data_IF_100697790604
#
_entry.id   IF_100697790604
#
_cell.length_a   1.000
_cell.length_b   1.000
_cell.length_c   1.000
_cell.angle_alpha   90.00
_cell.angle_beta   90.00
_cell.angle_gamma   90.00
#
_symmetry.space_group_name_H-M   'P 1'
#
loop_
_entity.id
_entity.type
_entity.pdbx_description
1 polymer ?
#
# COMPACT_ATOMS: atom_id res chain seq x y z
N UNK A 1 -3.93 -14.67 -4.21
CA UNK A 1 -3.27 -15.72 -3.88
C UNK A 1 -2.10 -15.28 -2.97
N UNK A 2 -2.00 -15.77 -2.11
CA UNK A 2 -0.73 -16.19 -0.53
C UNK A 2 -0.33 -17.36 -0.45
N UNK A 3 0.86 -17.02 0.11
CA UNK A 3 1.83 -17.99 0.86
C UNK A 3 1.36 -18.55 2.64
N UNK A 4 1.69 -19.76 2.67
CA UNK A 4 1.70 -19.77 3.95
C UNK A 4 2.07 -19.13 5.33
N UNK A 5 2.90 -18.37 4.99
CA UNK A 5 3.21 -17.62 5.85
C UNK A 5 2.32 -16.44 6.20
N UNK A 6 1.68 -15.96 5.20
CA UNK A 6 1.21 -14.79 4.54
C UNK A 6 -0.32 -14.86 5.42
N UNK A 7 -0.39 -16.29 5.74
CA UNK A 7 -1.86 -16.40 6.98
C UNK A 7 -1.38 -16.43 8.10
N UNK A 8 -0.28 -16.30 8.85
CA UNK A 8 0.16 -16.11 9.97
C UNK A 8 0.79 -14.81 10.12
N UNK A 9 0.69 -13.97 9.34
CA UNK A 9 0.85 -12.15 8.91
C UNK A 9 -0.07 -11.58 9.78
N UNK A 10 0.30 -10.56 10.53
CA UNK A 10 -1.04 -9.35 11.02
C UNK A 10 -0.82 -8.43 9.92
N UNK A 11 -2.27 -8.16 9.92
CA UNK A 11 -2.55 -6.89 8.59
C UNK A 11 -3.50 -5.91 9.94
N UNK A 12 -3.34 -4.54 8.99
CA UNK A 12 -4.54 -3.52 9.83
C UNK A 12 -5.24 -4.10 10.14
N UNK A 13 -6.50 -3.66 10.75
CA UNK A 13 -8.37 -4.16 10.49
C UNK A 13 -8.18 -2.96 9.38
N UNK A 14 -9.58 -3.12 9.06
CA UNK A 14 -10.32 -2.64 7.70
C UNK A 14 -10.17 -0.95 8.24
N UNK A 15 -10.54 -0.10 9.37
CA UNK A 15 -10.73 1.17 10.32
C UNK A 15 -9.36 1.81 10.15
N UNK A 16 -8.00 0.87 10.41
CA UNK A 16 -6.61 0.77 10.42
C UNK A 16 -6.16 1.27 9.45
N UNK A 17 -6.63 0.51 8.05
CA UNK A 17 -6.16 0.86 7.19
C UNK A 17 -6.66 1.89 6.15
N UNK A 18 -7.52 1.87 6.52
CA UNK A 18 -8.24 3.31 6.06
C UNK A 18 -8.01 4.55 6.85
N UNK A 19 -7.81 4.50 7.79
CA UNK A 19 -6.71 5.73 8.33
C UNK A 19 -5.41 6.12 8.19
N UNK A 20 -4.68 4.76 7.94
CA UNK A 20 -3.10 5.00 6.92
C UNK A 20 -3.71 5.23 5.32
N UNK A 21 -4.64 5.31 5.11
CA UNK A 21 -4.87 5.73 3.99
C UNK A 21 -4.87 7.40 2.93
N UNK A 22 -3.94 7.92 2.76
CA UNK A 22 -4.28 9.25 2.20
C UNK A 22 -5.24 9.31 0.52
N UNK A 23 -6.04 9.93 0.59
CA UNK A 23 -6.73 9.49 -0.46
C UNK A 23 -6.85 11.26 -1.37
N UNK A 24 -6.74 11.46 -2.59
CA UNK A 24 -6.33 12.57 -3.25
C UNK A 24 -7.27 12.90 -4.69
N UNK A 25 -8.00 13.51 -4.81
CA UNK A 25 -9.14 13.66 -5.84
C UNK A 25 -8.54 14.84 -6.61
N UNK A 26 -9.26 14.75 -8.20
CA UNK A 26 -9.11 15.60 -9.01
C UNK A 26 -9.78 16.66 -8.82
N UNK A 27 -9.24 17.89 -8.94
CA UNK A 27 -9.87 19.13 -8.74
C UNK A 27 -9.82 19.76 -7.23
N UNK A 28 -9.11 19.11 -6.40
CA UNK A 28 -8.98 19.02 -4.46
C UNK A 28 -7.59 20.24 -4.71
N UNK A 29 -8.19 20.84 -3.65
CA UNK A 29 -6.97 21.98 -3.32
C UNK A 29 -5.76 21.48 -1.99
N UNK A 30 -4.53 21.07 -2.76
CA UNK A 30 -3.76 20.28 -1.88
C UNK A 30 -2.19 21.12 -2.03
N UNK A 31 -2.00 21.54 -1.59
CA UNK A 31 -0.53 22.06 -1.97
C UNK A 31 0.53 20.46 -1.74
N UNK A 32 1.64 21.10 -2.22
CA UNK A 32 2.46 19.77 -3.04
C UNK A 32 3.13 19.47 -1.90
N UNK A 33 3.48 20.38 -0.65
CA UNK A 33 4.38 20.28 0.39
C UNK A 33 3.38 19.32 1.18
N UNK A 34 2.39 19.81 1.37
CA UNK A 34 1.07 18.61 2.14
C UNK A 34 1.65 17.10 1.59
N UNK A 35 1.36 16.66 0.26
CA UNK A 35 1.11 15.45 -0.06
C UNK A 35 2.66 14.76 -0.20
N UNK A 36 3.51 15.31 0.15
CA UNK A 36 5.32 14.87 0.42
C UNK A 36 5.28 14.86 1.65
N UNK A 37 4.43 15.44 2.56
CA UNK A 37 4.92 15.46 4.19
C UNK A 37 3.91 13.60 4.44
N UNK A 38 3.10 13.46 3.86
CA UNK A 38 2.42 12.75 3.99
C UNK A 38 3.18 11.81 3.43
N UNK A 39 2.91 11.53 2.48
CA UNK A 39 3.83 10.07 1.63
C UNK A 39 5.54 10.16 2.42
N UNK A 40 5.93 10.80 3.45
CA UNK A 40 7.32 10.72 4.12
C UNK A 40 6.63 10.14 5.41
N UNK A 41 5.38 10.81 5.56
CA UNK A 41 4.83 10.28 7.19
C UNK A 41 4.40 9.03 7.06
N UNK A 42 3.82 8.36 5.96
CA UNK A 42 3.85 7.05 5.19
C UNK A 42 5.04 5.85 5.29
N UNK A 43 6.30 6.59 5.11
CA UNK A 43 7.40 5.99 4.85
C UNK A 43 7.33 5.44 3.53
N UNK A 44 7.21 6.60 2.49
CA UNK A 44 7.51 6.43 0.66
C UNK A 44 9.28 6.92 0.99
N UNK A 45 9.68 6.24 0.15
CA UNK A 45 11.50 6.18 -0.51
C UNK A 45 11.08 7.52 -1.09
N UNK A 46 11.69 8.45 -1.42
CA UNK A 46 12.01 9.46 -2.41
C UNK A 46 13.30 9.29 -3.07
N UNK A 47 12.57 9.22 -4.17
CA UNK A 47 13.57 8.53 -5.93
C UNK A 47 13.72 9.79 -6.97
N UNK A 48 14.65 9.03 -7.91
CA UNK A 48 14.99 10.33 -8.71
C UNK A 48 13.53 9.61 -10.01
N UNK A 49 13.69 8.15 -10.14
CA UNK A 49 11.89 7.98 -11.05
C UNK A 49 11.55 6.53 -10.50
N UNK A 50 10.49 6.36 -9.83
CA UNK A 50 9.69 5.59 -9.58
C UNK A 50 9.59 3.98 -10.69
N UNK A 51 9.84 3.24 -9.54
CA UNK A 51 10.01 1.97 -10.36
C UNK A 51 9.41 0.73 -9.38
N UNK A 52 9.09 0.76 -8.22
CA UNK A 52 8.62 -0.05 -7.10
C UNK A 52 7.76 0.01 -6.52
N UNK A 53 6.33 -0.49 -5.70
CA UNK A 53 5.96 -0.03 -4.75
C UNK A 53 6.22 0.35 -3.60
N UNK A 54 6.15 1.68 -2.73
CA UNK A 54 6.81 2.22 -1.65
C UNK A 54 7.50 3.50 -1.90
N UNK A 55 7.56 3.82 -3.34
CA UNK A 55 8.71 5.02 -3.46
C UNK A 55 7.90 6.02 -4.61
N UNK A 56 8.57 7.17 -4.15
CA UNK A 56 7.91 8.38 -4.92
C UNK A 56 8.65 8.96 -5.45
N UNK A 57 8.71 10.30 -6.73
CA UNK A 57 9.41 11.21 -6.61
C UNK A 57 8.81 12.42 -7.04
N UNK A 58 9.62 13.65 -7.15
CA UNK A 58 9.08 15.20 -7.41
C UNK A 58 9.54 15.61 -8.28
N UNK A 59 9.09 15.93 -8.80
CA UNK A 59 9.77 16.99 -10.67
C UNK A 59 9.17 18.06 -11.08
N UNK A 60 9.26 19.31 -10.47
CA UNK A 60 8.33 20.72 -10.31
C UNK A 60 7.11 20.20 -9.96
N UNK A 61 5.96 20.49 -10.29
CA UNK A 61 4.68 20.75 -9.94
C UNK A 61 4.14 19.54 -10.15
N UNK A 62 4.75 18.13 -10.56
CA UNK A 62 4.80 16.77 -10.61
C UNK A 62 4.95 15.61 -9.45
N UNK A 63 4.08 15.10 -8.88
CA UNK A 63 4.34 13.80 -8.56
C UNK A 63 3.86 12.75 -8.62
N UNK A 64 5.22 11.77 -9.06
CA UNK A 64 4.77 10.74 -9.40
C UNK A 64 4.86 9.40 -7.91
N UNK A 65 3.89 8.37 -7.76
CA UNK A 65 4.15 7.49 -6.52
C UNK A 65 3.64 6.18 -6.56
N UNK A 66 4.25 5.29 -6.56
CA UNK A 66 3.89 4.01 -6.63
C UNK A 66 3.13 3.63 -5.35
N UNK A 67 1.67 3.77 -5.05
CA UNK A 67 1.62 3.21 -3.70
C UNK A 67 1.57 1.42 -4.25
N UNK A 68 1.04 0.52 -2.98
CA UNK A 68 1.32 -0.87 -2.46
C UNK A 68 -0.41 -1.10 -3.06
N UNK A 69 -1.27 0.20 -3.35
CA UNK A 69 -2.89 -0.52 -3.57
C UNK A 69 -2.95 -0.36 -5.01
N UNK A 70 -1.77 0.04 -6.12
CA UNK A 70 -2.10 0.10 -7.13
C UNK A 70 -1.38 -0.75 -7.96
N UNK A 71 -1.84 -0.95 -9.48
CA UNK A 71 -0.93 -2.07 -10.27
C UNK A 71 0.26 -1.21 -11.02
N UNK A 72 0.19 -0.25 -11.37
CA UNK A 72 1.12 1.05 -11.56
C UNK A 72 1.28 2.04 -10.85
N UNK A 73 2.24 2.82 -11.08
CA UNK A 73 2.14 4.52 -10.82
C UNK A 73 1.40 5.09 -10.61
N UNK A 74 1.52 5.95 -10.38
CA UNK A 74 -0.02 7.02 -10.51
C UNK A 74 1.34 8.72 -10.25
N UNK A 75 0.99 9.24 -11.89
CA UNK A 75 1.44 10.99 -11.61
C UNK A 75 0.35 12.08 -11.19
N UNK A 76 0.34 12.65 -10.53
CA UNK A 76 -0.16 13.34 -9.66
C UNK A 76 0.32 14.85 -10.61
N UNK A 77 -0.26 15.74 -11.10
CA UNK A 77 0.16 17.03 -12.11
C UNK A 77 -0.52 18.00 -11.32
N UNK A 78 0.01 19.05 -10.61
CA UNK A 78 -0.68 20.23 -9.72
C UNK A 78 -0.62 21.34 -10.66
N UNK A 79 -1.31 22.51 -10.53
CA UNK A 79 -1.06 24.09 -10.40
C UNK A 79 -1.32 24.48 -9.56
N UNK A 80 -0.03 25.10 -9.23
CA UNK A 80 -0.08 25.80 -7.55
C UNK A 80 -0.33 25.07 -6.51
N UNK A 81 -2.04 24.48 -5.46
CA UNK A 81 -2.36 24.27 -4.79
C UNK A 81 -3.14 23.18 -5.51
N UNK A 82 -4.28 23.57 -6.90
CA UNK A 82 -4.84 22.92 -7.25
C UNK A 82 -4.22 21.78 -8.20
N UNK A 83 -4.85 20.00 -7.60
CA UNK A 83 -4.94 18.90 -8.75
C UNK A 83 -5.50 18.98 -9.70
N UNK A 84 -5.25 19.29 -10.91
CA UNK A 84 -5.57 19.15 -12.29
C UNK A 84 -5.33 17.91 -13.09
N UNK A 85 -4.15 16.96 -12.95
CA UNK A 85 -4.52 15.73 -13.46
C UNK A 85 -4.03 14.65 -12.47
N UNK A 86 -4.39 13.21 -12.49
CA UNK A 86 -4.49 11.93 -12.17
C UNK A 86 -4.29 11.39 -13.13
N UNK A 87 -3.14 10.52 -12.74
CA UNK A 87 -3.39 9.61 -14.45
C UNK A 87 -2.04 8.15 -13.57
N UNK A 88 -2.70 7.37 -14.46
CA UNK A 88 -1.91 5.89 -14.42
C UNK A 88 -1.00 6.12 -14.97
N UNK A 89 0.08 5.52 -15.22
CA UNK A 89 1.65 5.14 -15.48
C UNK A 89 2.34 4.00 -15.79
N UNK A 90 2.55 4.01 -17.10
CA UNK A 90 3.89 2.52 -16.89
C UNK A 90 5.14 3.19 -16.45
N UNK A 91 5.64 2.18 -15.27
CA UNK A 91 6.75 2.35 -14.69
C UNK A 91 8.25 2.50 -15.84
N UNK A 92 8.62 1.30 -16.92
CA UNK A 92 9.15 1.56 -17.67
C UNK A 92 9.25 2.26 -18.92
N UNK A 93 7.83 2.34 -19.49
CA UNK A 93 7.57 3.49 -20.74
C UNK A 93 7.17 4.33 -20.49
N UNK A 94 6.96 4.92 -19.30
CA UNK A 94 6.77 6.20 -18.54
C UNK A 94 5.41 6.50 -19.27
N UNK A 95 4.89 5.81 -20.03
CA UNK A 95 3.39 6.09 -20.87
C UNK A 95 2.12 6.09 -20.01
N UNK A 96 1.71 7.22 -20.31
CA UNK A 96 -0.42 6.72 -19.80
C UNK A 96 -0.86 5.80 -20.02
N UNK A 97 -1.55 5.00 -18.88
CA UNK A 97 -2.10 4.01 -19.21
C UNK A 97 -3.81 4.51 -18.95
N UNK A 98 -4.25 5.05 -17.81
CA UNK A 98 -5.34 5.70 -18.18
C UNK A 98 -5.48 7.07 -17.54
N UNK A 99 -6.44 8.12 -17.70
CA UNK A 99 -6.30 9.48 -16.55
C UNK A 99 -7.82 8.63 -15.16
N UNK A 100 -7.31 9.08 -14.51
CA UNK A 100 -8.29 8.98 -12.87
C UNK A 100 -8.61 10.26 -12.44
N UNK A 101 -10.13 10.02 -11.58
CA UNK A 101 -10.76 10.94 -11.25
C UNK A 101 -9.90 10.98 -9.06
N UNK A 102 -9.50 10.00 -9.19
CA UNK A 102 -8.91 10.35 -7.94
C UNK A 102 -7.77 8.78 -7.14
N UNK A 103 -7.43 8.87 -6.15
CA UNK A 103 -6.45 8.17 -5.63
C UNK A 103 -6.46 7.78 -4.49
N UNK A 104 -6.23 6.59 -3.97
CA UNK A 104 -5.92 5.97 -2.71
C UNK A 104 -4.52 5.82 -2.66
N UNK A 105 -3.65 6.36 -1.79
CA UNK A 105 -2.17 6.52 -1.59
C UNK A 105 -2.15 4.98 -0.21
N UNK A 106 -1.76 4.22 -0.22
CA UNK A 106 -1.01 3.64 0.73
C UNK A 106 0.28 2.83 0.95
N UNK A 107 0.86 2.94 1.71
CA UNK A 107 2.49 2.76 1.92
C UNK A 107 2.45 0.99 2.39
N UNK A 108 3.99 1.00 2.23
CA UNK A 108 3.66 -0.96 2.96
C UNK A 108 3.83 -0.41 4.23
N UNK A 109 2.41 -1.42 5.29
CA UNK A 109 2.11 -1.08 6.34
C UNK A 109 3.01 -1.95 7.05
N UNK A 110 4.37 -1.16 7.70
CA UNK A 110 5.03 -1.85 8.32
C UNK A 110 4.64 -2.11 9.82
N UNK A 111 4.50 -3.51 9.93
CA UNK A 111 3.79 -3.77 11.46
C UNK A 111 4.64 -2.60 12.75
N UNK A 112 3.71 -2.36 13.03
CA UNK A 112 3.83 -1.22 14.40
C UNK A 112 3.61 -2.55 15.81
N UNK A 113 4.92 -3.08 16.27
CA UNK A 113 4.42 -4.43 17.09
C UNK A 113 3.57 -4.00 18.32
N UNK A 114 3.39 -2.58 18.83
CA UNK A 114 2.39 -1.80 19.52
C UNK A 114 1.22 -2.03 19.42
N UNK A 115 1.11 -1.68 18.31
CA UNK A 115 -0.80 -1.94 17.97
C UNK A 115 -1.93 -2.90 18.26
N UNK A 116 -2.97 -2.47 18.79
CA UNK A 116 -3.96 -3.15 18.86
C UNK A 116 -4.62 -3.74 17.55
N UNK A 117 -4.63 -3.34 16.85
CA UNK A 117 -5.34 -2.77 15.73
C UNK A 117 -4.71 -3.58 14.80
N UNK A 118 -4.17 -4.98 14.71
CA UNK A 118 -3.95 -5.73 13.86
C UNK A 118 -4.77 -7.28 14.27
N UNK A 119 -5.20 -7.74 12.80
CA UNK A 119 -5.55 -9.02 12.74
C UNK A 119 -5.27 -10.07 11.69
N UNK A 120 -5.52 -11.40 11.86
CA UNK A 120 -5.05 -12.09 10.86
C UNK A 120 -5.25 -12.18 9.62
N UNK A 121 -4.88 -12.68 8.42
CA UNK A 121 -5.67 -12.57 7.19
C UNK A 121 -7.03 -13.49 7.17
N UNK A 122 -7.13 -14.44 8.16
CA UNK A 122 -8.66 -14.77 8.06
C UNK A 122 -9.51 -14.26 9.09
N UNK A 123 -9.10 -13.53 9.58
CA UNK A 123 -10.38 -12.59 10.30
C UNK A 123 -10.17 -11.57 9.56
N UNK A 124 -9.79 -11.01 8.66
CA UNK A 124 -9.79 -9.65 7.29
C UNK A 124 -10.84 -10.03 6.11
N UNK A 125 -10.68 -11.76 6.34
CA UNK A 125 -11.82 -12.19 5.12
C UNK A 125 -13.13 -12.14 5.50
N UNK A 126 -14.35 -11.93 5.31
CA UNK A 126 -15.63 -12.36 5.38
C UNK A 126 -15.88 -13.84 5.54
N UNK A 127 -16.57 -14.59 5.90
CA UNK A 127 -17.50 -15.26 6.44
C UNK A 127 -17.97 -16.46 4.73
N UNK A 128 -18.30 -15.59 3.88
CA UNK A 128 -19.07 -15.78 2.88
C UNK A 128 -17.73 -15.72 1.69
N UNK A 129 -16.06 -15.71 2.12
CA UNK A 129 -15.01 -16.30 1.36
C UNK A 129 -14.84 -18.25 1.61
N UNK A 130 -14.02 -17.95 -0.08
CA UNK A 130 -13.64 -20.02 0.50
C UNK A 130 -12.09 -19.75 -0.04
N UNK A 131 -11.56 -20.11 1.09
CA UNK A 131 -9.71 -20.60 1.07
C UNK A 131 -9.80 -21.89 0.55
N UNK A 132 -9.19 -21.92 -0.63
CA UNK A 132 -8.21 -22.91 -1.47
C UNK A 132 -7.13 -23.18 -0.80
N UNK A 133 -6.76 -24.28 -0.19
CA UNK A 133 -5.29 -24.84 0.44
C UNK A 133 -4.64 -26.09 -0.63
N UNK A 134 -3.97 -25.89 -1.60
CA UNK A 134 -3.36 -27.02 -2.06
C UNK A 134 -2.63 -28.12 -1.18
N UNK A 135 -1.86 -27.97 -0.35
CA UNK A 135 -1.29 -29.01 0.24
C UNK A 135 -1.62 -28.33 1.96
N UNK A 136 -2.92 -28.84 2.65
CA UNK A 136 -3.00 -28.38 3.83
C UNK A 136 -2.24 -28.68 4.89
N UNK A 137 -1.59 -30.12 4.58
CA UNK A 137 -0.09 -30.73 5.69
C UNK A 137 0.62 -29.62 5.86
N UNK A 138 1.47 -29.28 4.16
CA UNK A 138 2.29 -28.50 4.13
C UNK A 138 2.15 -26.56 4.65
N UNK A 139 1.12 -26.17 4.87
CA UNK A 139 0.82 -25.53 5.26
C UNK A 139 0.37 -25.29 6.79
N UNK A 140 -0.03 -26.10 7.36
CA UNK A 140 0.22 -26.81 8.94
C UNK A 140 1.05 -26.83 9.52
N UNK A 141 2.28 -27.43 9.03
CA UNK A 141 3.49 -27.23 9.26
C UNK A 141 4.31 -25.96 9.17
N UNK A 142 4.25 -25.40 7.96
CA UNK A 142 4.91 -23.88 8.43
C UNK A 142 4.50 -22.93 8.81
N UNK A 143 2.69 -23.56 9.39
CA UNK A 143 1.85 -22.38 10.28
C UNK A 143 2.43 -22.83 11.42
N UNK A 144 3.04 -23.97 11.96
CA UNK A 144 3.60 -24.83 13.83
C UNK A 144 5.14 -24.31 13.38
N UNK A 145 5.79 -24.07 12.36
CA UNK A 145 7.14 -23.55 12.59
C UNK A 145 7.29 -22.22 13.05
N UNK A 146 6.64 -21.63 12.04
CA UNK A 146 6.30 -19.98 12.38
C UNK A 146 6.08 -19.58 13.98
N UNK A 147 4.64 -20.50 14.43
CA UNK A 147 4.51 -20.16 16.08
C UNK A 147 5.09 -20.65 16.53
N UNK A 148 6.46 -21.52 16.67
CA UNK A 148 7.42 -22.24 17.34
C UNK A 148 8.36 -21.02 17.36
N UNK A 149 8.96 -20.10 16.40
CA UNK A 149 9.92 -19.45 16.27
C UNK A 149 9.48 -18.07 17.02
N UNK A 150 7.92 -17.67 17.42
CA UNK A 150 7.74 -16.52 17.58
C UNK A 150 7.70 -16.92 19.21
N UNK A 151 7.48 -18.60 19.78
CA UNK A 151 7.04 -18.61 21.05
C UNK A 151 8.94 -18.40 21.71
N UNK A 152 9.43 -18.80 21.33
CA UNK A 152 10.89 -18.66 21.09
C UNK A 152 11.74 -16.85 21.44
N UNK A 153 10.98 -16.05 21.51
CA UNK A 153 11.19 -14.78 21.37
C UNK A 153 10.79 -14.44 22.29
N UNK A 154 10.11 -15.10 23.69
CA UNK A 154 9.60 -14.02 24.65
C UNK A 154 10.13 -15.25 25.83
#
# INVERSE_FOLDING_TARGET
>A
MTYPEGIVELYPDHKTSDKLSYNIKLNEEISQKSIIDNLNFQNFTRVDFVKEPGEYAVRGSIIDVYSFTNNNPIRIESDDDLIIKIKEFDSESQLTVKSLEGVKLLSNIQRDKNSKNYVSLLDFISDDWWVWCDDLSLCANIIDDKFDESTKIY
#
